data_IF_168164285834
#
_entry.id   IF_168164285834
#
_cell.length_a   1.000
_cell.length_b   1.000
_cell.length_c   1.000
_cell.angle_alpha   90.00
_cell.angle_beta   90.00
_cell.angle_gamma   90.00
#
_symmetry.space_group_name_H-M   'P 1'
#
loop_
_entity.id
_entity.type
_entity.pdbx_description
1 polymer ?
#
# COMPACT_ATOMS: atom_id res chain seq x y z
N UNK A 1 10.70 5.55 8.11
CA UNK A 1 10.81 3.91 7.21
C UNK A 1 11.91 3.56 6.42
N UNK A 2 12.51 2.92 5.81
CA UNK A 2 13.46 2.29 5.23
C UNK A 2 12.26 2.21 3.77
N UNK A 3 13.60 2.18 2.42
CA UNK A 3 12.44 2.36 1.46
C UNK A 3 12.36 0.72 1.02
N UNK A 4 12.84 -0.54 1.57
CA UNK A 4 12.38 -1.59 1.16
C UNK A 4 11.27 -1.77 2.24
N UNK A 5 11.39 -1.56 3.36
CA UNK A 5 10.20 -1.86 4.57
C UNK A 5 8.91 -1.21 3.76
N UNK A 6 8.77 0.18 3.50
CA UNK A 6 7.93 1.36 2.53
C UNK A 6 7.43 0.32 1.31
N UNK A 7 8.20 0.12 0.51
CA UNK A 7 7.65 -0.52 -0.77
C UNK A 7 7.23 -1.59 -0.59
N UNK A 8 7.96 -2.49 0.83
CA UNK A 8 7.07 -4.12 0.89
C UNK A 8 5.72 -3.50 1.82
N UNK A 9 4.88 -2.61 2.85
CA UNK A 9 4.16 -1.97 3.08
C UNK A 9 3.27 -1.93 2.14
N UNK A 10 3.82 -1.06 1.20
CA UNK A 10 2.84 -0.89 0.39
C UNK A 10 2.43 -2.17 -0.55
N UNK A 11 2.92 -3.05 -1.25
CA UNK A 11 2.66 -4.01 -2.14
C UNK A 11 2.07 -4.94 -1.57
N UNK A 12 2.13 -4.88 0.01
CA UNK A 12 1.42 -6.06 0.88
C UNK A 12 -0.11 -5.47 0.92
N UNK A 13 -0.16 -4.42 0.86
CA UNK A 13 -1.69 -3.83 1.29
C UNK A 13 -2.14 -3.62 -0.17
N UNK A 14 -1.73 -3.46 -1.34
CA UNK A 14 -2.28 -3.80 -2.61
C UNK A 14 -2.64 -5.02 -3.17
N UNK A 15 -1.60 -6.00 -2.23
CA UNK A 15 -2.11 -6.87 -2.61
C UNK A 15 -3.58 -7.84 -1.39
N UNK A 16 -3.42 -7.26 -0.24
CA UNK A 16 -4.45 -7.55 0.23
C UNK A 16 -5.48 -6.99 0.19
N UNK A 17 -5.69 -5.88 -0.25
CA UNK A 17 -6.67 -5.06 -1.00
C UNK A 17 -7.58 -5.31 -2.28
N UNK A 18 -6.71 -6.50 -2.85
CA UNK A 18 -6.97 -7.67 -4.36
C UNK A 18 -7.94 -8.45 -3.97
N UNK A 19 -7.56 -9.43 -2.96
CA UNK A 19 -8.15 -10.33 -2.30
C UNK A 19 -9.02 -10.47 -1.45
N UNK A 20 -9.74 -9.10 -0.67
CA UNK A 20 -10.15 -8.84 0.90
C UNK A 20 -11.66 -8.09 0.90
N UNK A 21 -12.37 -7.85 -0.77
CA UNK A 21 -12.97 -6.96 -1.20
C UNK A 21 -14.58 -7.80 -0.74
N UNK A 22 -15.22 -6.87 -0.28
CA UNK A 22 -15.13 -5.74 0.68
C UNK A 22 -14.56 -5.11 1.89
N UNK A 23 -14.09 -4.46 1.95
CA UNK A 23 -13.02 -3.89 3.16
C UNK A 23 -13.04 -2.71 3.42
N UNK A 24 -12.28 -2.46 4.94
CA UNK A 24 -11.85 -1.23 5.34
C UNK A 24 -9.83 -1.41 5.59
N UNK A 25 -9.34 -0.27 5.31
CA UNK A 25 -7.95 0.11 5.50
C UNK A 25 -7.35 -0.32 6.84
N UNK A 26 -8.33 -0.25 8.23
CA UNK A 26 -8.05 -0.56 9.79
C UNK A 26 -8.02 -2.47 9.60
N UNK A 27 -8.87 -2.99 8.68
CA UNK A 27 -9.41 -4.36 8.83
C UNK A 27 -8.00 -4.98 8.25
N UNK A 28 -7.92 -4.54 7.20
CA UNK A 28 -6.35 -4.61 6.13
C UNK A 28 -5.12 -4.49 7.24
N UNK A 29 -4.69 -3.73 7.75
CA UNK A 29 -3.71 -3.12 8.76
C UNK A 29 -3.92 -4.04 9.67
N UNK A 30 -4.92 -4.76 10.82
CA UNK A 30 -4.83 -5.54 11.42
C UNK A 30 -4.21 -6.97 11.56
N UNK A 31 -5.50 -7.58 10.04
CA UNK A 31 -5.20 -8.72 9.48
C UNK A 31 -3.58 -8.99 8.80
N UNK A 32 -2.81 -8.07 8.49
CA UNK A 32 -1.73 -8.02 8.13
C UNK A 32 -0.35 -8.11 9.40
N UNK A 33 -1.04 -7.20 10.39
CA UNK A 33 0.05 -7.67 11.23
C UNK A 33 -0.37 -8.71 12.41
N UNK A 34 -1.46 -9.47 12.02
CA UNK A 34 -1.68 -10.90 12.95
C UNK A 34 -0.85 -12.15 11.84
N UNK A 35 -1.10 -11.70 10.60
CA UNK A 35 -0.92 -13.19 9.40
C UNK A 35 0.33 -12.80 8.78
N UNK A 36 0.71 -12.01 8.82
CA UNK A 36 1.85 -11.38 7.74
C UNK A 36 3.34 -11.49 8.61
N UNK A 37 4.25 -12.61 9.08
CA UNK A 37 5.30 -12.06 9.67
C UNK A 37 6.49 -10.97 9.38
N UNK A 38 6.26 -10.68 8.47
CA UNK A 38 7.68 -10.13 7.83
C UNK A 38 7.24 -8.35 7.94
N UNK A 39 5.61 -8.42 7.96
CA UNK A 39 5.04 -6.77 8.13
C UNK A 39 5.02 -6.60 9.67
N UNK A 40 4.29 -7.92 10.16
CA UNK A 40 4.41 -7.83 11.86
C UNK A 40 5.74 -6.83 12.44
N UNK A 41 7.30 -8.13 11.86
CA UNK A 41 8.46 -7.31 12.10
C UNK A 41 8.70 -5.62 11.84
N UNK A 42 8.41 -5.44 10.95
CA UNK A 42 8.19 -3.99 10.59
C UNK A 42 7.05 -2.87 11.46
N UNK A 43 6.26 -3.21 11.89
CA UNK A 43 5.61 -2.83 12.64
C UNK A 43 6.23 -2.71 14.08
N UNK A 44 7.16 -3.81 14.68
CA UNK A 44 7.45 -3.98 15.09
C UNK A 44 9.07 -2.49 15.26
N UNK A 45 9.55 -3.10 14.32
CA UNK A 45 11.03 -2.35 14.20
C UNK A 45 10.34 -0.59 13.72
N UNK A 46 9.48 -0.70 13.80
CA UNK A 46 9.03 1.40 13.98
C UNK A 46 7.28 1.28 14.75
N UNK A 47 7.76 0.89 15.85
CA UNK A 47 6.36 0.97 16.96
C UNK A 47 6.08 2.13 17.40
N UNK A 48 7.33 3.53 16.93
CA UNK A 48 7.31 5.13 17.41
C UNK A 48 6.16 5.61 16.68
N UNK A 49 5.98 4.30 15.28
CA UNK A 49 5.23 5.56 14.00
C UNK A 49 3.56 5.49 14.50
N UNK A 50 3.41 6.46 13.92
CA UNK A 50 1.75 6.68 13.11
C UNK A 50 1.69 5.97 12.20
N UNK A 51 1.10 4.41 12.50
CA UNK A 51 0.61 3.41 11.63
C UNK A 51 -0.52 3.95 11.20
N UNK A 52 -1.60 4.43 12.23
CA UNK A 52 -2.75 5.08 11.34
C UNK A 52 -2.36 5.97 10.09
N UNK A 53 -1.50 6.95 10.27
CA UNK A 53 -1.11 8.12 9.24
C UNK A 53 -0.77 7.21 8.01
N UNK A 54 0.23 6.45 8.37
CA UNK A 54 0.92 5.78 7.17
C UNK A 54 0.07 4.56 6.15
N UNK A 55 -1.30 4.21 7.25
CA UNK A 55 -2.24 3.11 6.07
C UNK A 55 -3.31 4.00 5.36
N UNK A 56 -3.24 5.31 6.00
CA UNK A 56 -4.32 6.24 5.77
C UNK A 56 -3.56 6.83 4.26
N UNK A 57 -2.25 6.96 4.46
CA UNK A 57 -1.61 7.82 3.51
C UNK A 57 -1.91 6.85 2.21
N UNK A 58 -0.99 5.53 2.11
CA UNK A 58 -1.30 4.90 1.08
C UNK A 58 -2.44 4.04 0.45
N UNK A 59 -3.15 4.00 1.51
CA UNK A 59 -4.95 3.85 1.11
C UNK A 59 -5.37 5.34 0.46
N UNK A 60 -5.29 6.33 0.39
CA UNK A 60 -5.50 7.52 0.07
C UNK A 60 -4.91 7.72 -1.14
N UNK A 61 -3.51 7.35 -1.07
CA UNK A 61 -3.36 7.42 -3.12
C UNK A 61 -3.47 6.29 -3.90
N UNK A 62 -3.87 5.01 -3.25
CA UNK A 62 -4.57 3.84 -3.97
C UNK A 62 -5.92 4.32 -4.60
N UNK A 63 -6.44 4.85 -4.13
CA UNK A 63 -7.74 5.70 -3.64
C UNK A 63 -7.81 6.47 -5.24
N UNK A 64 -7.23 7.81 -4.59
CA UNK A 64 -6.75 8.51 -5.90
C UNK A 64 -6.34 8.12 -7.18
N UNK A 65 -5.41 7.65 -7.12
CA UNK A 65 -4.90 6.92 -8.29
C UNK A 65 -5.27 5.72 -9.55
N UNK A 66 -6.94 5.05 -8.72
CA UNK A 66 -7.72 4.46 -8.89
C UNK A 66 -6.93 3.03 -9.56
N UNK A 67 -6.58 2.61 -8.25
CA UNK A 67 -5.88 1.48 -8.23
C UNK A 67 -7.35 0.59 -7.75
N UNK A 68 -8.14 1.07 -6.62
CA UNK A 68 -9.05 0.32 -6.40
C UNK A 68 -10.38 1.58 -6.55
N UNK A 69 -11.43 1.18 -5.54
CA UNK A 69 -12.41 2.14 -5.78
C UNK A 69 -13.08 1.95 -4.25
N UNK A 70 -13.86 3.25 -3.77
CA UNK A 70 -14.13 2.94 -2.53
C UNK A 70 -14.21 4.94 -1.86
N UNK A 71 -14.69 5.09 -0.79
CA UNK A 71 -15.49 5.88 0.15
C UNK A 71 -14.18 6.27 1.37
N UNK A 72 -14.75 7.44 1.66
CA UNK A 72 -13.70 7.76 2.97
C UNK A 72 -15.08 7.71 4.05
N UNK A 73 -15.53 7.04 4.82
CA UNK A 73 -16.17 7.48 5.92
C UNK A 73 -15.91 8.58 6.96
N UNK A 74 -17.14 9.13 7.87
CA UNK A 74 -17.26 10.16 8.49
C UNK A 74 -15.86 9.71 9.74
N UNK A 75 -15.71 9.05 10.20
CA UNK A 75 -14.91 8.72 10.94
C UNK A 75 -13.06 8.75 10.38
N UNK A 76 -13.14 8.60 9.09
CA UNK A 76 -11.80 8.96 7.87
C UNK A 76 -11.39 7.07 7.54
N UNK A 77 -12.29 6.19 7.77
CA UNK A 77 -11.53 4.99 7.65
C UNK A 77 -12.23 5.11 5.81
N UNK A 78 -11.45 4.15 5.03
CA UNK A 78 -11.25 4.17 3.74
C UNK A 78 -11.68 2.60 3.73
N UNK A 79 -13.35 2.68 2.82
CA UNK A 79 -14.02 1.57 2.55
C UNK A 79 -13.54 0.92 1.43
N UNK A 80 -13.26 -0.13 0.67
CA UNK A 80 -12.39 -0.31 0.17
C UNK A 80 -13.42 -1.87 -0.99
N UNK A 81 -14.39 -0.89 -2.04
CA UNK A 81 -15.61 -1.34 -2.38
C UNK A 81 -15.31 -2.18 -4.03
N UNK A 82 -14.20 -2.20 -4.53
CA UNK A 82 -14.05 -3.28 -5.96
C UNK A 82 -12.44 -2.35 -6.03
N UNK A 83 -11.83 -3.54 -6.79
CA UNK A 83 -10.44 -3.14 -6.96
C UNK A 83 -10.26 -3.11 -9.06
N UNK A 84 -9.66 -2.02 -9.45
CA UNK A 84 -9.63 -1.98 -10.82
C UNK A 84 -8.53 -3.06 -11.20
N UNK A 85 -8.20 -3.43 -13.12
CA UNK A 85 -7.53 -3.88 -13.65
C UNK A 85 -5.82 -2.97 -13.38
N UNK A 86 -6.27 -2.08 -13.02
CA UNK A 86 -4.95 -1.28 -12.63
C UNK A 86 -3.97 -2.38 -11.18
N UNK A 87 -4.76 -2.52 -10.57
CA UNK A 87 -4.50 -3.34 -9.01
C UNK A 87 -3.85 -4.22 -9.71
N UNK A 88 -4.16 -5.23 -10.55
CA UNK A 88 -3.50 -6.17 -10.81
C UNK A 88 -2.31 -6.48 -11.81
N UNK A 89 -2.35 -5.63 -12.98
CA UNK A 89 -1.03 -4.97 -13.41
C UNK A 89 0.11 -4.64 -12.17
N UNK A 90 -0.10 -3.79 -11.35
CA UNK A 90 0.71 -3.63 -10.34
C UNK A 90 1.13 -4.84 -9.59
N UNK A 91 -0.15 -5.54 -9.10
CA UNK A 91 0.48 -7.15 -8.78
C UNK A 91 1.73 -7.64 -9.66
N UNK A 92 1.29 -8.01 -11.03
CA UNK A 92 2.06 -8.56 -12.03
C UNK A 92 3.52 -7.83 -12.05
N UNK A 93 4.02 -6.78 -11.92
CA UNK A 93 5.06 -5.55 -12.42
C UNK A 93 5.80 -6.30 -11.07
N UNK A 94 5.49 -6.34 -9.35
CA UNK A 94 5.62 -6.83 -8.51
C UNK A 94 6.49 -7.67 -8.46
N UNK A 95 5.89 -8.94 -9.33
CA UNK A 95 6.71 -10.20 -9.14
C UNK A 95 8.40 -9.89 -9.73
N UNK A 96 8.38 -8.68 -10.57
CA UNK A 96 10.00 -8.78 -11.08
C UNK A 96 10.59 -8.08 -10.01
N UNK A 97 12.07 -8.65 -10.16
CA UNK A 97 13.09 -7.92 -8.53
C UNK A 97 13.26 -6.26 -10.01
N UNK A 98 13.13 -6.60 -11.08
CA UNK A 98 13.83 -5.39 -11.69
C UNK A 98 12.76 -4.18 -11.40
N UNK A 99 11.65 -4.23 -10.81
CA UNK A 99 10.84 -3.51 -10.91
C UNK A 99 11.16 -2.40 -9.45
N UNK A 100 11.12 -3.71 -8.30
CA UNK A 100 11.30 -3.05 -7.36
C UNK A 100 13.01 -2.35 -7.35
N UNK A 101 14.27 -2.40 -8.12
CA UNK A 101 15.09 -2.26 -8.29
C UNK A 101 14.90 -0.56 -8.71
N UNK A 102 14.31 -0.80 -9.55
CA UNK A 102 13.55 0.89 -10.39
C UNK A 102 13.34 1.60 -9.22
N UNK A 103 12.15 1.28 -8.73
CA UNK A 103 11.67 2.09 -7.50
C UNK A 103 12.40 2.90 -6.54
N UNK A 104 13.11 1.64 -6.08
CA UNK A 104 14.43 1.79 -5.14
C UNK A 104 15.00 3.03 -5.25
N UNK A 105 15.52 3.09 -6.67
CA UNK A 105 16.27 4.25 -7.23
C UNK A 105 15.56 5.39 -7.71
N UNK A 106 14.21 5.56 -7.73
CA UNK A 106 13.29 6.81 -7.49
C UNK A 106 12.70 6.99 -6.45
N UNK A 107 13.34 6.41 -4.71
CA UNK A 107 12.64 7.12 -3.63
C UNK A 107 13.07 8.18 -3.21
N UNK A 108 14.23 8.64 -3.54
CA UNK A 108 15.01 10.24 -3.03
C UNK A 108 13.76 11.06 -3.60
N UNK A 109 13.32 10.89 -4.90
CA UNK A 109 12.17 11.98 -5.74
C UNK A 109 11.11 11.82 -5.20
N UNK A 110 10.53 10.66 -4.61
CA UNK A 110 9.21 10.43 -3.83
C UNK A 110 8.80 11.78 -3.13
N UNK A 111 7.44 12.46 -3.53
CA UNK A 111 7.23 13.28 -2.49
C UNK A 111 6.18 12.72 -1.35
N UNK A 112 6.16 13.27 -0.06
CA UNK A 112 4.89 12.77 0.39
C UNK A 112 4.03 12.39 0.10
N UNK A 113 3.06 11.27 -0.29
CA UNK A 113 2.21 11.16 -1.11
C UNK A 113 1.81 10.52 -2.37
N UNK A 114 2.66 10.20 -2.75
CA UNK A 114 3.02 10.13 -4.40
C UNK A 114 3.90 8.70 -4.53
N UNK A 115 4.01 7.73 -3.67
CA UNK A 115 4.58 6.38 -4.48
C UNK A 115 3.43 5.77 -5.30
N UNK A 116 2.54 5.60 -5.39
CA UNK A 116 1.05 5.07 -5.94
C UNK A 116 1.71 5.55 -7.44
N UNK A 117 1.56 7.26 -7.65
CA UNK A 117 1.91 7.62 -8.99
C UNK A 117 2.50 7.42 -9.75
N UNK A 118 4.20 7.33 -8.80
CA UNK A 118 5.40 6.78 -9.36
C UNK A 118 5.33 5.30 -9.72
N UNK A 119 4.58 4.46 -9.16
CA UNK A 119 4.15 3.40 -9.27
C UNK A 119 3.90 2.79 -10.69
N UNK A 120 2.47 3.68 -11.22
CA UNK A 120 1.61 3.77 -11.86
C UNK A 120 2.41 4.21 -13.18
N UNK A 121 3.29 5.03 -13.26
CA UNK A 121 4.46 5.90 -13.84
C UNK A 121 5.36 4.92 -14.32
N UNK A 122 5.40 3.99 -13.60
CA UNK A 122 6.41 3.04 -14.00
C UNK A 122 5.61 1.71 -14.72
N UNK A 123 4.32 1.45 -14.64
CA UNK A 123 4.28 0.48 -15.60
C UNK A 123 4.27 0.37 -17.18
#
# INVERSE_FOLDING_TARGET
MDTKDYLFTYFAFVDKAAHSIPNYDKVIFNDMSKNNQKFAAIVNKYQDTDWRKVTEKIFMELLHEGVFTGTVDDDGDIIISNVTPLTYEILDQAKQPAFWDRLAELAPQWQDGSLTKVVVDCL
#
